data_IF_179638410711
#
_entry.id   IF_179638410711
#
_cell.length_a   1.000
_cell.length_b   1.000
_cell.length_c   1.000
_cell.angle_alpha   90.00
_cell.angle_beta   90.00
_cell.angle_gamma   90.00
#
_symmetry.space_group_name_H-M   'P 1'
#
loop_
_entity.id
_entity.type
_entity.pdbx_description
1 polymer ?
#
# COMPACT_ATOMS: atom_id res chain seq x y z
N UNK A 1 -37.54 28.07 2.96
CA UNK A 1 -36.35 27.98 2.86
C UNK A 1 -34.58 27.66 3.08
N UNK A 2 -34.25 26.84 2.29
CA UNK A 2 -33.10 25.41 2.11
C UNK A 2 -32.07 26.81 2.40
N UNK A 3 -31.47 26.39 3.71
CA UNK A 3 -30.14 26.91 3.45
C UNK A 3 -29.40 26.39 2.95
N UNK A 4 -28.36 26.71 1.96
CA UNK A 4 -27.18 26.12 1.83
C UNK A 4 -25.98 26.43 2.29
N UNK A 5 -25.55 25.47 3.15
CA UNK A 5 -24.74 25.98 4.19
C UNK A 5 -22.94 25.23 3.65
N UNK A 6 -23.04 25.26 2.40
CA UNK A 6 -21.00 25.10 1.85
C UNK A 6 -21.58 25.85 0.65
N UNK A 7 -20.60 26.82 0.78
CA UNK A 7 -20.04 27.26 -0.84
C UNK A 7 -19.04 26.08 -1.03
N UNK A 8 -19.02 25.82 -2.52
CA UNK A 8 -18.09 25.03 -2.61
C UNK A 8 -17.21 25.26 -2.89
N UNK A 9 -16.09 24.53 -1.74
CA UNK A 9 -14.38 24.73 -1.39
C UNK A 9 -14.33 24.34 -2.91
N UNK A 10 -13.20 24.97 -3.51
CA UNK A 10 -12.32 24.77 -4.76
C UNK A 10 -11.47 23.43 -4.51
N UNK A 11 -11.95 22.72 -3.46
CA UNK A 11 -11.06 21.33 -3.55
C UNK A 11 -12.07 20.30 -3.83
N UNK A 12 -12.95 20.41 -4.50
CA UNK A 12 -13.92 19.63 -4.68
C UNK A 12 -14.55 18.69 -3.95
N UNK A 13 -15.32 17.84 -4.09
CA UNK A 13 -15.71 17.13 -2.71
C UNK A 13 -14.49 16.51 -1.65
N UNK A 14 -14.96 16.63 -1.02
CA UNK A 14 -14.04 16.40 0.68
C UNK A 14 -13.79 14.68 0.37
N UNK A 15 -12.51 14.40 -0.02
CA UNK A 15 -11.83 13.06 -0.44
C UNK A 15 -12.24 12.30 -1.61
N UNK A 16 -11.89 13.39 -2.51
CA UNK A 16 -11.23 12.45 -3.92
C UNK A 16 -10.24 11.89 -3.55
N UNK A 17 -10.00 10.64 -3.78
CA UNK A 17 -9.06 9.61 -4.05
C UNK A 17 -8.46 10.07 -5.59
N UNK A 18 -7.27 10.35 -5.39
CA UNK A 18 -6.23 10.42 -7.20
C UNK A 18 -6.87 9.27 -7.70
N UNK A 19 -7.56 9.65 -9.00
CA UNK A 19 -7.51 8.44 -9.95
C UNK A 19 -6.39 9.08 -10.87
N UNK A 20 -4.76 8.49 -10.69
CA UNK A 20 -3.86 8.61 -11.98
C UNK A 20 -4.35 7.33 -12.45
N UNK A 21 -3.72 8.00 -13.90
CA UNK A 21 -3.34 6.42 -14.74
C UNK A 21 -2.27 5.51 -14.01
N UNK A 22 -2.70 4.14 -14.16
CA UNK A 22 -1.61 2.79 -13.79
C UNK A 22 -0.27 3.72 -14.39
N UNK A 23 0.73 4.25 -13.61
CA UNK A 23 2.04 4.07 -12.98
C UNK A 23 2.77 3.67 -12.22
N UNK A 24 3.89 3.36 -11.97
CA UNK A 24 5.00 1.84 -11.58
C UNK A 24 4.68 1.41 -10.25
N UNK A 25 3.60 2.44 -9.86
CA UNK A 25 3.54 1.97 -8.17
C UNK A 25 2.89 0.81 -7.99
N UNK A 26 1.66 0.15 -8.92
CA UNK A 26 1.06 -1.00 -8.53
C UNK A 26 2.02 -2.16 -9.17
N UNK A 27 3.10 -2.25 -9.81
CA UNK A 27 4.57 -2.82 -10.29
C UNK A 27 5.45 -2.65 -8.88
N UNK A 28 5.87 -1.62 -8.09
CA UNK A 28 6.42 -1.53 -7.07
C UNK A 28 5.78 -2.48 -5.95
N UNK A 29 4.11 -2.31 -5.68
CA UNK A 29 3.30 -3.25 -4.95
C UNK A 29 3.71 -4.73 -5.24
N UNK A 30 3.57 -5.25 -6.28
CA UNK A 30 4.05 -6.45 -6.88
C UNK A 30 5.10 -7.05 -6.35
N UNK A 31 6.26 -5.80 -7.02
CA UNK A 31 7.76 -6.03 -6.69
C UNK A 31 8.28 -6.22 -5.11
N UNK A 32 7.40 -5.41 -4.51
CA UNK A 32 7.37 -5.65 -2.71
C UNK A 32 6.93 -7.18 -2.61
N UNK A 33 5.68 -7.44 -2.82
CA UNK A 33 4.98 -8.36 -2.48
C UNK A 33 6.01 -9.98 -2.80
N UNK A 34 6.76 -9.74 -3.92
CA UNK A 34 6.72 -10.98 -4.72
C UNK A 34 8.14 -12.04 -3.94
N UNK A 35 8.69 -11.32 -2.73
CA UNK A 35 9.33 -12.01 -2.19
C UNK A 35 8.96 -12.22 -0.77
N UNK A 36 8.32 -11.83 0.11
CA UNK A 36 7.44 -12.34 0.58
C UNK A 36 6.60 -13.59 0.57
N UNK A 37 5.58 -13.70 -0.93
CA UNK A 37 4.67 -14.49 -1.36
C UNK A 37 5.49 -15.54 -1.59
N UNK A 38 6.84 -15.56 -1.77
CA UNK A 38 7.66 -16.71 -2.48
C UNK A 38 8.51 -17.34 -0.91
N UNK A 39 8.29 -16.60 -0.18
CA UNK A 39 8.91 -17.09 1.08
C UNK A 39 7.68 -18.12 1.83
N UNK A 40 6.76 -17.55 1.38
CA UNK A 40 5.77 -18.43 2.43
C UNK A 40 5.22 -19.25 1.30
N UNK A 41 5.04 -19.80 -0.10
CA UNK A 41 4.64 -20.39 -1.07
C UNK A 41 5.71 -21.52 -1.08
N UNK A 42 7.49 -21.28 -0.47
CA UNK A 42 8.59 -22.42 -0.43
C UNK A 42 8.38 -23.00 0.68
N UNK A 43 7.98 -21.89 1.88
CA UNK A 43 7.91 -22.53 3.51
C UNK A 43 6.77 -23.72 3.58
N UNK A 44 5.38 -23.86 2.36
CA UNK A 44 4.40 -24.05 2.72
C UNK A 44 3.28 -23.59 3.39
N UNK A 45 3.49 -22.25 3.92
CA UNK A 45 2.85 -21.29 4.65
C UNK A 45 1.87 -20.66 4.16
N UNK A 46 0.52 -20.40 5.15
CA UNK A 46 -0.47 -19.32 4.53
C UNK A 46 0.64 -18.23 4.42
N UNK A 47 0.38 -17.24 3.44
CA UNK A 47 0.63 -16.02 3.84
C UNK A 47 -0.22 -14.96 4.71
N UNK A 48 0.36 -14.52 5.51
CA UNK A 48 -0.69 -13.71 6.32
C UNK A 48 0.50 -12.21 5.83
N UNK A 49 -0.39 -11.24 6.28
CA UNK A 49 0.30 -10.06 6.07
C UNK A 49 1.32 -9.02 7.34
N UNK A 50 1.50 -9.67 8.38
CA UNK A 50 2.04 -9.74 9.78
C UNK A 50 2.64 -10.92 9.71
N UNK A 51 2.86 -11.64 9.51
CA UNK A 51 3.87 -12.87 10.11
C UNK A 51 4.95 -13.30 8.67
N UNK A 52 5.70 -12.34 8.26
CA UNK A 52 6.50 -12.77 6.87
C UNK A 52 8.00 -12.54 7.69
N UNK A 53 8.17 -13.50 8.20
CA UNK A 53 10.00 -12.99 8.53
C UNK A 53 10.90 -12.51 7.52
N UNK A 54 11.21 -11.64 8.17
CA UNK A 54 12.42 -10.62 7.56
C UNK A 54 11.64 -9.59 6.02
N UNK A 55 10.58 -9.89 5.76
CA UNK A 55 9.12 -9.01 4.76
C UNK A 55 8.59 -7.70 5.42
N UNK A 56 8.93 -7.33 6.52
CA UNK A 56 7.88 -6.38 7.00
C UNK A 56 8.31 -5.07 6.37
N UNK A 57 9.24 -4.91 5.90
CA UNK A 57 9.84 -3.83 5.23
C UNK A 57 9.33 -3.45 3.68
N UNK A 58 9.04 -4.68 3.21
CA UNK A 58 8.93 -4.96 2.11
C UNK A 58 6.59 -4.49 2.00
N UNK A 59 6.93 -5.24 2.66
CA UNK A 59 5.37 -5.43 3.60
C UNK A 59 4.73 -3.79 3.62
N UNK A 60 5.73 -3.21 4.07
CA UNK A 60 5.19 -1.78 4.42
C UNK A 60 5.44 -1.24 3.50
N UNK A 61 6.62 -0.98 2.56
CA UNK A 61 6.70 -0.47 1.73
C UNK A 61 5.19 -0.43 0.15
N UNK A 62 4.98 -1.50 0.27
CA UNK A 62 3.23 -1.98 -0.73
C UNK A 62 2.00 -1.43 0.06
N UNK A 63 2.01 -1.32 1.34
CA UNK A 63 1.22 -0.67 2.09
C UNK A 63 1.17 0.90 1.78
N UNK A 64 2.33 1.65 2.51
CA UNK A 64 2.42 2.88 2.09
C UNK A 64 2.26 2.95 -0.02
N UNK A 65 2.93 2.50 -1.19
CA UNK A 65 2.49 2.68 -2.02
C UNK A 65 0.81 2.90 -2.02
N UNK A 66 0.00 1.81 -1.66
CA UNK A 66 -1.42 1.87 -1.57
C UNK A 66 -1.87 3.04 -1.17
N UNK A 67 -1.22 3.49 0.25
CA UNK A 67 -1.87 4.81 1.14
C UNK A 67 -1.78 5.97 0.24
N UNK A 68 -0.51 6.12 -0.35
CA UNK A 68 0.08 7.23 -1.00
C UNK A 68 -0.96 7.66 -2.64
N UNK A 69 -1.68 6.09 -3.28
CA UNK A 69 -2.18 6.46 -4.24
C UNK A 69 -3.89 6.34 -3.72
N UNK A 70 -4.28 5.60 -2.63
CA UNK A 70 -5.37 5.66 -2.78
C UNK A 70 -6.21 6.44 -1.50
N UNK A 71 -5.48 6.98 -0.59
CA UNK A 71 -6.18 7.21 0.74
C UNK A 71 -6.15 8.88 0.37
N UNK A 72 -7.44 9.70 0.88
CA UNK A 72 -7.78 10.65 0.64
C UNK A 72 -6.76 11.79 0.60
N UNK A 73 -6.37 12.81 0.45
CA UNK A 73 -5.52 13.68 1.53
C UNK A 73 -6.37 14.80 1.98
N UNK A 74 -5.74 15.09 3.28
CA UNK A 74 -6.53 16.10 4.29
C UNK A 74 -6.74 17.60 3.50
N UNK A 75 -8.07 17.60 3.77
CA UNK A 75 -8.65 18.98 3.49
C UNK A 75 -7.61 19.87 3.79
N UNK A 76 -7.37 21.27 2.62
CA UNK A 76 -6.50 22.55 3.29
C UNK A 76 -6.75 23.23 4.38
N UNK A 77 -7.78 23.16 5.08
CA UNK A 77 -8.33 23.83 5.98
C UNK A 77 -8.13 23.28 7.63
N UNK A 78 -7.52 21.71 6.96
CA UNK A 78 -7.37 21.07 8.23
C UNK A 78 -5.63 21.19 8.23
N UNK A 79 -4.99 21.53 7.46
CA UNK A 79 -3.56 21.04 7.26
C UNK A 79 -3.26 21.87 8.82
N UNK A 80 -3.21 23.01 9.34
CA UNK A 80 -2.95 23.54 10.58
C UNK A 80 -2.97 22.67 11.37
N UNK A 81 -3.54 21.78 11.68
CA UNK A 81 -4.19 20.80 12.74
C UNK A 81 -3.63 19.82 12.83
N UNK A 82 -2.94 19.12 11.90
CA UNK A 82 -2.35 18.20 11.25
C UNK A 82 -1.15 18.56 11.81
N UNK A 83 -0.13 17.24 11.88
CA UNK A 83 1.26 16.97 12.65
C UNK A 83 1.87 17.59 11.01
N UNK A 84 2.89 18.52 11.33
CA UNK A 84 3.41 18.76 9.90
C UNK A 84 4.51 17.42 9.38
N UNK A 85 5.27 16.32 10.54
CA UNK A 85 5.85 15.13 10.57
C UNK A 85 4.75 14.13 10.25
N UNK A 86 3.46 14.11 9.74
CA UNK A 86 3.03 12.97 9.25
C UNK A 86 3.13 12.24 7.67
N UNK A 87 3.24 13.64 7.29
CA UNK A 87 4.43 13.09 5.77
C UNK A 87 2.81 11.89 5.22
N UNK A 88 3.18 11.47 4.77
CA UNK A 88 1.60 10.59 3.45
C UNK A 88 0.95 9.73 4.66
N UNK A 89 1.01 9.71 5.77
CA UNK A 89 0.90 8.26 6.73
C UNK A 89 -0.21 8.88 7.66
N UNK A 90 -0.84 9.11 7.84
CA UNK A 90 -2.00 9.82 8.89
C UNK A 90 -2.54 8.44 9.67
N UNK A 91 -2.64 7.49 9.74
CA UNK A 91 -3.12 6.28 10.55
C UNK A 91 -2.96 6.39 11.91
N UNK A 92 -1.94 6.79 12.67
CA UNK A 92 -2.10 7.10 13.97
C UNK A 92 -2.82 8.23 14.51
N UNK A 93 -3.24 9.59 13.62
CA UNK A 93 -3.74 10.43 13.76
C UNK A 93 -5.28 10.15 13.83
N UNK A 94 -5.65 9.35 12.80
CA UNK A 94 -7.07 8.89 11.98
C UNK A 94 -7.71 8.04 13.93
N UNK A 95 -6.51 7.00 14.02
CA UNK A 95 -6.96 6.17 15.18
C UNK A 95 -6.89 6.98 16.18
N UNK A 96 -6.32 7.77 16.65
CA UNK A 96 -6.66 8.81 18.34
C UNK A 96 -7.75 9.73 17.63
N UNK A 97 -8.55 10.00 16.54
CA UNK A 97 -9.28 11.21 16.01
C UNK A 97 -11.19 10.15 16.90
N UNK A 98 -10.79 8.78 16.09
CA UNK A 98 -11.91 8.19 15.58
C UNK A 98 -11.88 6.83 17.03
N UNK A 99 -10.85 6.25 16.86
CA UNK A 99 -10.91 5.17 18.26
C UNK A 99 -10.60 6.01 19.27
N UNK A 100 -9.87 6.39 19.67
CA UNK A 100 -9.60 6.67 20.87
C UNK A 100 -10.58 8.51 21.72
N UNK A 101 -11.16 9.41 20.33
CA UNK A 101 -11.67 10.03 20.81
C UNK A 101 -10.85 11.50 20.86
N UNK A 102 -9.95 11.53 20.62
CA UNK A 102 -9.22 12.64 20.90
C UNK A 102 -9.37 13.51 19.80
N UNK A 103 -9.70 15.07 19.92
CA UNK A 103 -9.65 16.47 19.07
C UNK A 103 -8.84 17.36 19.62
N UNK A 104 -8.39 18.05 18.77
CA UNK A 104 -7.81 19.08 19.07
C UNK A 104 -8.45 19.97 19.30
N UNK A 105 -8.07 20.93 20.38
CA UNK A 105 -8.65 21.83 20.90
C UNK A 105 -8.40 23.36 19.84
N UNK A 106 -9.53 23.55 19.91
CA UNK A 106 -9.96 25.09 19.35
C UNK A 106 -10.56 25.00 17.47
N UNK A 107 -10.69 23.82 17.08
CA UNK A 107 -11.58 23.41 16.32
C UNK A 107 -13.11 23.86 16.09
N UNK A 108 -13.47 24.90 15.33
CA UNK A 108 -14.59 24.99 14.98
C UNK A 108 -15.54 23.98 14.82
N UNK A 109 -16.46 23.71 15.01
CA UNK A 109 -17.81 22.99 14.44
C UNK A 109 -17.98 22.68 13.28
N UNK A 110 -17.83 23.46 12.28
CA UNK A 110 -17.50 23.16 10.47
C UNK A 110 -16.36 22.48 10.16
N UNK A 111 -15.03 22.71 11.14
CA UNK A 111 -14.00 22.09 10.88
C UNK A 111 -13.84 20.92 11.43
N UNK A 112 -14.56 20.12 13.09
CA UNK A 112 -14.79 19.19 13.27
C UNK A 112 -15.47 18.18 12.34
N UNK A 113 -16.98 18.83 11.76
CA UNK A 113 -17.62 18.10 10.47
C UNK A 113 -16.75 17.51 9.87
N UNK A 114 -15.64 17.89 9.04
CA UNK A 114 -14.75 17.97 8.28
C UNK A 114 -13.55 16.97 8.27
N UNK A 115 -13.34 17.17 9.59
CA UNK A 115 -12.45 16.45 10.11
C UNK A 115 -12.47 14.81 10.35
N UNK A 116 -14.38 14.91 11.05
CA UNK A 116 -14.80 13.35 11.27
C UNK A 116 -14.93 12.77 9.83
N UNK A 117 -15.38 13.36 8.56
CA UNK A 117 -15.93 12.91 7.64
C UNK A 117 -14.45 12.22 6.91
N UNK A 118 -13.13 13.17 6.68
CA UNK A 118 -12.09 13.01 6.54
C UNK A 118 -11.34 11.66 7.22
N UNK A 119 -11.46 11.85 8.25
CA UNK A 119 -11.05 10.29 9.24
C UNK A 119 -11.70 9.20 8.89
N UNK A 120 -13.08 9.27 8.63
CA UNK A 120 -13.58 8.09 8.11
C UNK A 120 -12.92 7.52 7.17
N UNK A 121 -13.51 8.46 5.95
CA UNK A 121 -12.63 8.22 4.32
C UNK A 121 -12.00 7.43 4.49
N UNK A 122 -10.92 8.18 5.29
CA UNK A 122 -9.21 7.28 4.97
C UNK A 122 -8.98 5.98 5.93
N UNK A 123 -10.22 5.85 7.30
CA UNK A 123 -10.16 3.86 7.47
C UNK A 123 -11.04 3.25 6.64
N UNK A 124 -12.16 3.51 6.05
CA UNK A 124 -12.47 3.17 4.13
C UNK A 124 -11.27 2.83 3.66
N UNK A 125 -10.42 3.70 3.08
CA UNK A 125 -9.56 3.36 2.33
C UNK A 125 -8.50 2.59 3.19
N UNK A 126 -8.33 3.05 4.35
CA UNK A 126 -7.00 1.84 4.52
C UNK A 126 -7.85 0.39 4.93
N UNK A 127 -8.96 -0.15 4.96
CA UNK A 127 -9.83 -1.03 4.79
C UNK A 127 -9.80 -1.65 3.50
N UNK A 128 -10.08 -0.61 2.78
CA UNK A 128 -9.76 -1.38 1.29
C UNK A 128 -8.53 -1.79 0.92
N UNK A 129 -7.19 -1.03 0.88
CA UNK A 129 -6.12 -1.05 0.98
C UNK A 129 -5.57 -2.69 1.11
N UNK A 130 -6.21 -2.63 2.53
CA UNK A 130 -5.69 -4.44 3.44
C UNK A 130 -6.53 -5.27 1.98
N UNK A 131 -7.42 -5.30 1.45
CA UNK A 131 -8.12 -5.88 0.61
C UNK A 131 -7.69 -6.24 -0.55
N UNK A 132 -7.13 -4.90 -1.42
CA UNK A 132 -6.09 -4.63 -2.38
C UNK A 132 -5.05 -5.66 -2.17
N UNK A 133 -4.55 -5.79 -1.15
CA UNK A 133 -3.20 -6.00 -0.78
C UNK A 133 -3.07 -8.04 -0.72
N UNK A 134 -4.27 -8.03 -0.24
CA UNK A 134 -5.21 -9.59 -0.17
C UNK A 134 -5.45 -10.30 -1.58
N UNK A 135 -5.75 -9.24 -2.21
CA UNK A 135 -6.25 -9.95 -3.98
C UNK A 135 -5.15 -9.79 -4.61
N UNK A 136 -3.84 -8.88 -4.38
CA UNK A 136 -2.67 -9.03 -5.47
C UNK A 136 -1.59 -10.09 -4.68
N UNK A 137 -1.52 -10.46 -3.37
CA UNK A 137 -1.16 -11.65 -2.63
C UNK A 137 -1.48 -12.78 -3.47
N UNK A 138 -3.27 -12.90 -3.70
CA UNK A 138 -3.42 -14.37 -4.25
C UNK A 138 -3.70 -14.23 -5.67
N UNK A 139 -3.28 -13.25 -6.60
CA UNK A 139 -2.76 -13.39 -7.55
C UNK A 139 -1.49 -13.32 -7.99
N UNK A 140 -0.44 -13.41 -6.89
CA UNK A 140 0.62 -13.38 -7.21
C UNK A 140 1.07 -15.03 -6.83
N UNK A 141 0.53 -15.66 -6.25
CA UNK A 141 0.30 -16.89 -5.59
C UNK A 141 0.04 -17.55 -6.71
N UNK A 142 -1.23 -17.13 -7.06
CA UNK A 142 -1.43 -17.98 -8.47
C UNK A 142 -0.98 -17.83 -9.73
N UNK A 143 0.10 -16.99 -10.47
CA UNK A 143 0.53 -16.41 -11.08
C UNK A 143 2.10 -17.50 -10.92
N UNK A 144 2.58 -17.32 -9.89
CA UNK A 144 3.64 -18.03 -9.27
C UNK A 144 3.15 -19.52 -9.44
N UNK A 145 2.49 -20.34 -9.06
CA UNK A 145 1.64 -21.52 -9.19
C UNK A 145 1.48 -21.92 -10.63
N UNK A 146 0.82 -21.04 -11.46
CA UNK A 146 0.38 -21.74 -12.81
C UNK A 146 1.27 -21.12 -14.18
N UNK A 147 2.56 -21.13 -13.89
CA UNK A 147 3.86 -20.16 -14.46
C UNK A 147 4.54 -20.74 -14.18
N UNK A 148 5.00 -22.48 -14.63
CA UNK A 148 6.49 -23.50 -14.17
C UNK A 148 7.44 -22.51 -14.75
N UNK A 149 7.51 -22.05 -16.51
CA UNK A 149 9.01 -21.68 -16.71
C UNK A 149 9.26 -20.09 -15.78
N UNK A 150 8.44 -19.39 -15.26
CA UNK A 150 8.85 -18.24 -14.20
C UNK A 150 9.54 -19.15 -12.65
N UNK A 151 8.75 -20.02 -12.70
CA UNK A 151 9.44 -20.83 -11.31
C UNK A 151 11.04 -21.50 -11.31
N UNK A 152 11.01 -22.30 -12.71
CA UNK A 152 12.43 -22.47 -13.08
C UNK A 152 13.12 -21.38 -12.98
N UNK A 153 13.33 -20.45 -14.08
CA UNK A 153 13.70 -19.41 -13.85
C UNK A 153 14.44 -18.80 -12.18
N UNK A 154 13.07 -18.44 -11.38
CA UNK A 154 13.50 -18.33 -10.07
C UNK A 154 14.02 -19.39 -9.57
N UNK A 155 13.76 -20.42 -9.40
CA UNK A 155 15.07 -21.31 -8.84
C UNK A 155 16.20 -21.53 -9.49
N UNK A 156 16.71 -21.28 -10.60
CA UNK A 156 18.27 -21.20 -11.45
C UNK A 156 18.92 -19.65 -10.80
N UNK A 157 17.99 -18.82 -10.49
CA UNK A 157 18.59 -17.87 -9.93
C UNK A 157 19.03 -17.77 -8.78
N UNK A 158 17.93 -18.11 -8.02
CA UNK A 158 18.33 -18.43 -6.36
C UNK A 158 19.62 -19.16 -6.14
N UNK A 159 19.79 -20.86 -6.79
CA UNK A 159 20.56 -20.91 -6.77
C UNK A 159 22.42 -20.97 -7.41
N UNK A 160 22.30 -20.13 -8.64
CA UNK A 160 23.18 -19.23 -8.67
C UNK A 160 23.57 -17.88 -7.34
N UNK A 161 22.72 -17.45 -7.22
CA UNK A 161 22.64 -16.72 -5.88
C UNK A 161 23.14 -17.12 -4.52
N UNK A 162 22.70 -18.30 -4.55
CA UNK A 162 23.47 -19.05 -3.30
C UNK A 162 24.90 -19.58 -3.24
N UNK A 163 25.16 -19.67 -4.97
CA UNK A 163 26.65 -19.97 -4.96
C UNK A 163 27.76 -18.55 -5.09
N UNK A 164 27.02 -18.19 -5.56
CA UNK A 164 28.21 -16.50 -5.80
C UNK A 164 27.71 -15.25 -4.73
N UNK A 165 26.76 -15.81 -4.38
CA UNK A 165 26.45 -14.40 -3.33
C UNK A 165 25.72 -12.76 -3.68
N UNK A 166 26.28 -12.73 -5.16
CA UNK A 166 26.08 -11.51 -6.21
C UNK A 166 25.46 -12.32 -7.39
N UNK A 167 24.49 -11.43 -7.75
CA UNK A 167 24.43 -11.35 -9.40
C UNK A 167 23.93 -9.90 -10.01
N UNK A 168 24.43 -9.95 -11.38
CA UNK A 168 24.54 -8.64 -12.11
C UNK A 168 22.91 -8.87 -12.76
N UNK A 169 22.63 -7.98 -13.22
CA UNK A 169 21.19 -7.74 -14.36
C UNK A 169 21.09 -9.22 -15.40
N UNK A 170 22.66 -8.83 -16.07
CA UNK A 170 22.71 -9.57 -16.84
C UNK A 170 23.15 -10.93 -16.77
N UNK A 171 23.86 -11.16 -15.92
CA UNK A 171 23.59 -12.61 -15.58
C UNK A 171 22.55 -13.32 -14.66
N UNK A 172 21.52 -12.84 -14.26
CA UNK A 172 19.92 -13.25 -14.29
C UNK A 172 19.42 -13.50 -15.21
N UNK A 173 19.86 -12.20 -16.41
CA UNK A 173 18.88 -12.44 -17.49
C UNK A 173 19.25 -13.55 -18.59
N UNK A 174 21.01 -14.09 -18.50
CA UNK A 174 21.07 -15.48 -18.99
C UNK A 174 20.47 -16.95 -18.22
N UNK A 175 20.90 -16.51 -16.89
CA UNK A 175 20.03 -18.15 -16.31
C UNK A 175 18.91 -17.92 -16.78
N UNK A 176 17.95 -16.73 -16.39
CA UNK A 176 16.65 -16.90 -17.16
C UNK A 176 16.22 -17.30 -18.38
N UNK A 177 17.09 -16.95 -19.65
CA UNK A 177 17.47 -17.78 -21.04
C UNK A 177 17.69 -19.17 -20.53
N UNK A 178 18.55 -19.12 -20.28
CA UNK A 178 19.08 -20.79 -20.27
C UNK A 178 18.21 -21.61 -19.84
N UNK A 179 17.61 -21.33 -18.41
CA UNK A 179 16.31 -21.93 -17.77
C UNK A 179 15.14 -22.40 -18.81
N UNK A 180 14.79 -21.89 -20.04
CA UNK A 180 13.32 -21.52 -20.87
C UNK A 180 13.82 -21.98 -22.08
N UNK A 181 15.03 -22.46 -22.40
CA UNK A 181 15.55 -22.77 -23.98
C UNK A 181 15.50 -24.33 -23.84
#
# INVERSE_FOLDING_TARGET
MVEILDEPTEDGAIGLCYHYKPGDWLDTVRICLAGPVMDALKSRRPFYLNDAPGGGSDIDQAWQAYVSALAPRPPVALQEWLPAEAGADLTSLVDAYTIEGWRPEGLSGQLKRKMTLFCNKYEDALEFIHVLIGQETTSLIRFMNETPAFMTCVTVVADQLLEKSRLTSTEIYEACRLATA
#
